data_IF_828186182752
#
_entry.id   IF_828186182752
#
_cell.length_a   1.000
_cell.length_b   1.000
_cell.length_c   1.000
_cell.angle_alpha   90.00
_cell.angle_beta   90.00
_cell.angle_gamma   90.00
#
_symmetry.space_group_name_H-M   'P 1'
#
loop_
_entity.id
_entity.type
_entity.pdbx_description
1 polymer ?
#
# COMPACT_ATOMS: atom_id res chain seq x y z
N UNK A 1 14.39 5.21 8.84
CA UNK A 1 13.76 4.98 10.15
C UNK A 1 12.50 6.01 9.94
N UNK A 2 11.14 5.71 10.75
CA UNK A 2 10.01 6.90 10.36
C UNK A 2 10.55 7.99 10.93
N UNK A 3 10.53 9.06 11.09
CA UNK A 3 11.03 10.45 11.96
C UNK A 3 9.84 10.89 12.63
N UNK A 4 8.91 10.23 13.48
CA UNK A 4 8.20 10.26 14.45
C UNK A 4 6.67 10.11 13.86
N UNK A 5 6.29 10.27 12.77
CA UNK A 5 5.19 9.95 12.08
C UNK A 5 4.53 8.55 11.93
N UNK A 6 3.86 8.14 12.32
CA UNK A 6 2.67 6.61 12.34
C UNK A 6 2.73 6.30 10.62
N UNK A 7 3.54 6.28 9.96
CA UNK A 7 3.46 5.51 8.12
C UNK A 7 2.80 4.10 8.67
N UNK A 8 1.98 4.11 7.40
CA UNK A 8 1.46 2.97 7.07
C UNK A 8 1.14 2.73 5.03
N UNK A 9 1.94 1.79 4.67
CA UNK A 9 1.86 1.96 3.28
C UNK A 9 0.85 0.71 3.26
N UNK A 10 -0.18 1.26 1.89
CA UNK A 10 -0.73 -0.25 1.61
C UNK A 10 -0.28 -0.95 0.58
N UNK A 11 0.12 -2.25 0.81
CA UNK A 11 0.61 -3.34 0.52
C UNK A 11 -0.14 -4.72 -0.03
N UNK A 12 -0.25 -5.20 -0.91
CA UNK A 12 -0.78 -6.92 -1.13
C UNK A 12 0.24 -7.58 -0.86
N UNK A 13 -0.28 -8.54 -0.06
CA UNK A 13 0.88 -10.16 0.28
C UNK A 13 1.52 -10.27 -1.48
N UNK A 14 2.78 -10.88 -2.00
CA UNK A 14 2.89 -11.99 -3.08
C UNK A 14 2.31 -13.28 -2.80
N UNK A 15 2.38 -13.66 -3.90
CA UNK A 15 1.21 -15.17 -4.14
C UNK A 15 2.29 -15.91 -3.76
N UNK A 16 3.55 -16.46 -3.48
CA UNK A 16 4.16 -17.12 -3.09
C UNK A 16 4.82 -16.57 -1.30
N UNK A 17 3.61 -17.77 -0.33
CA UNK A 17 4.07 -17.44 1.55
C UNK A 17 5.16 -17.73 1.86
N UNK A 18 6.37 -18.22 1.13
CA UNK A 18 7.17 -17.90 1.77
C UNK A 18 7.75 -16.81 1.69
N UNK A 19 7.92 -16.05 0.46
CA UNK A 19 7.99 -14.67 0.23
C UNK A 19 7.11 -13.59 0.69
N UNK A 20 5.85 -13.62 0.80
CA UNK A 20 5.16 -12.88 1.96
C UNK A 20 5.52 -12.32 3.32
N UNK A 21 6.16 -13.53 3.74
CA UNK A 21 6.58 -13.83 5.03
C UNK A 21 7.69 -13.18 5.17
N UNK A 22 8.82 -13.39 4.26
CA UNK A 22 10.37 -12.64 4.11
C UNK A 22 9.96 -11.40 4.18
N UNK A 23 9.31 -10.77 3.13
CA UNK A 23 9.41 -9.30 2.98
C UNK A 23 8.08 -8.84 4.45
N UNK A 24 7.02 -9.10 4.68
CA UNK A 24 6.77 -8.93 5.95
C UNK A 24 7.98 -8.53 7.20
N UNK A 25 8.72 -9.81 7.30
CA UNK A 25 9.82 -9.46 8.06
C UNK A 25 11.31 -8.57 8.09
N UNK A 26 10.96 -8.16 6.88
CA UNK A 26 12.17 -7.34 6.73
C UNK A 26 11.32 -5.92 6.67
N UNK A 27 10.00 -5.50 6.27
CA UNK A 27 9.04 -4.58 6.78
C UNK A 27 9.27 -4.31 8.59
N UNK A 28 8.72 -5.09 9.68
CA UNK A 28 8.51 -5.12 10.82
C UNK A 28 10.23 -4.84 11.16
N UNK A 29 11.40 -5.43 10.66
CA UNK A 29 12.77 -4.92 11.15
C UNK A 29 13.38 -3.73 11.03
N UNK A 30 12.15 -3.20 9.86
CA UNK A 30 12.64 -1.48 9.38
C UNK A 30 11.52 -0.82 9.96
N UNK A 31 10.73 -1.03 11.09
CA UNK A 31 9.80 -0.51 11.40
C UNK A 31 8.69 0.40 10.77
N UNK A 32 7.93 -0.71 9.89
CA UNK A 32 7.01 -0.52 8.55
C UNK A 32 5.79 -1.86 9.14
N UNK A 33 5.33 -1.39 9.10
CA UNK A 33 3.60 -1.48 9.20
C UNK A 33 2.53 -1.63 7.98
N UNK A 34 1.91 -2.71 7.12
CA UNK A 34 1.26 -2.08 6.37
C UNK A 34 -0.33 -2.48 6.29
N UNK A 35 -1.16 -1.91 5.72
CA UNK A 35 -2.39 -2.38 5.47
C UNK A 35 -2.10 -3.31 4.26
N UNK A 36 -2.91 -4.35 4.41
CA UNK A 36 -3.32 -5.08 3.24
C UNK A 36 -4.47 -4.28 2.51
N UNK A 37 -4.40 -5.41 0.88
CA UNK A 37 -5.06 -3.84 0.24
C UNK A 37 -6.69 -4.38 0.27
N UNK A 38 -7.05 -5.39 0.87
CA UNK A 38 -8.54 -5.43 1.18
C UNK A 38 -8.30 -5.12 2.30
N UNK A 39 -8.08 -4.54 3.07
CA UNK A 39 -8.11 -3.49 4.76
C UNK A 39 -9.47 -3.19 3.96
N UNK A 40 -10.20 -3.27 4.95
CA UNK A 40 -11.80 -2.39 4.62
C UNK A 40 -11.48 -1.03 5.21
N UNK A 41 -11.74 -0.16 4.00
CA UNK A 41 -11.57 1.30 3.40
C UNK A 41 -11.96 2.08 4.42
N UNK A 42 -12.79 2.05 5.55
CA UNK A 42 -13.50 2.74 6.69
C UNK A 42 -12.10 2.76 7.97
N UNK A 43 -11.12 1.69 8.23
CA UNK A 43 -10.06 1.37 8.78
C UNK A 43 -9.16 2.45 8.42
N UNK A 44 -8.53 2.49 7.09
CA UNK A 44 -7.72 3.54 6.36
C UNK A 44 -8.02 4.89 6.41
N UNK A 45 -9.15 5.23 6.01
CA UNK A 45 -9.96 6.61 6.51
C UNK A 45 -9.51 6.82 7.82
N UNK A 46 -9.88 6.43 8.68
CA UNK A 46 -9.77 6.42 10.31
C UNK A 46 -8.49 6.84 10.59
N UNK A 47 -7.62 5.68 10.13
CA UNK A 47 -5.95 5.99 10.31
C UNK A 47 -5.78 7.64 10.20
N UNK A 48 -6.07 8.04 8.73
CA UNK A 48 -5.95 9.23 8.34
C UNK A 48 -6.80 10.20 8.89
N UNK A 49 -8.09 9.88 9.08
CA UNK A 49 -8.62 11.04 10.14
C UNK A 49 -7.53 10.90 11.01
N UNK A 50 -7.15 10.08 12.18
CA UNK A 50 -6.40 10.66 13.17
C UNK A 50 -5.02 10.77 13.22
N UNK A 51 -4.36 11.69 12.10
CA UNK A 51 -3.05 11.91 11.82
C UNK A 51 -2.13 11.45 11.11
N UNK A 52 -2.71 9.59 10.93
CA UNK A 52 -1.64 8.56 10.37
C UNK A 52 -1.50 9.41 8.75
N UNK A 53 -0.37 8.82 8.22
CA UNK A 53 0.16 8.85 6.58
C UNK A 53 0.46 7.79 5.96
N UNK A 54 -1.06 7.79 5.39
CA UNK A 54 -0.99 6.78 4.58
C UNK A 54 0.13 6.79 3.18
N UNK A 55 0.70 5.69 2.91
CA UNK A 55 1.90 5.50 1.99
C UNK A 55 1.07 4.52 0.60
N UNK A 56 0.81 5.15 -0.48
CA UNK A 56 0.47 4.42 -1.49
C UNK A 56 1.37 4.49 -2.85
N UNK A 57 1.26 3.57 -3.79
CA UNK A 57 2.23 3.09 -5.07
C UNK A 57 0.37 3.54 -5.69
N UNK A 58 0.61 4.70 -6.35
CA UNK A 58 -0.46 4.98 -7.08
C UNK A 58 -0.94 5.00 -8.75
N UNK A 59 0.47 4.49 -9.42
CA UNK A 59 0.98 4.47 -10.68
C UNK A 59 0.97 2.82 -11.30
N UNK A 60 0.49 1.92 -10.30
CA UNK A 60 0.27 0.27 -10.47
C UNK A 60 -1.28 0.17 -10.19
N UNK A 61 -1.80 -0.22 -11.85
CA UNK A 61 -3.33 -1.11 -11.18
C UNK A 61 -2.81 -2.68 -11.13
N UNK A 62 -3.16 -3.22 -9.89
CA UNK A 62 -2.92 -4.55 -9.84
C UNK A 62 -3.92 -5.23 -10.41
N UNK A 63 -5.29 -5.54 -10.68
CA UNK A 63 -6.71 -5.93 -11.52
C UNK A 63 -7.29 -5.12 -12.64
N UNK A 64 -8.47 -5.76 -12.95
CA UNK A 64 -9.26 -4.59 -14.10
C UNK A 64 -9.75 -3.77 -13.25
N UNK A 65 -9.86 -3.34 -12.17
CA UNK A 65 -10.48 -2.30 -11.30
C UNK A 65 -9.67 -0.60 -11.30
N UNK A 66 -8.69 -0.97 -11.79
CA UNK A 66 -7.89 0.56 -11.89
C UNK A 66 -8.74 1.50 -12.92
N UNK A 67 -8.44 2.81 -12.50
CA UNK A 67 -8.96 3.93 -12.85
C UNK A 67 -8.25 3.81 -14.41
N UNK A 68 -8.90 4.69 -15.65
CA UNK A 68 -8.43 4.82 -16.73
C UNK A 68 -8.20 6.03 -16.94
N UNK A 69 -6.53 6.90 -17.51
CA UNK A 69 -6.04 7.67 -17.87
C UNK A 69 -4.85 7.93 -18.82
N UNK A 70 -4.75 9.15 -19.08
CA UNK A 70 -3.45 9.30 -19.81
C UNK A 70 -2.26 9.10 -18.97
N UNK A 71 -1.81 8.44 -19.47
CA UNK A 71 -0.05 8.08 -18.74
C UNK A 71 0.67 8.14 -20.23
N UNK A 72 1.75 8.61 -19.84
CA UNK A 72 3.00 9.58 -21.25
C UNK A 72 2.53 9.39 -22.34
N UNK A 73 1.18 10.04 -22.56
CA UNK A 73 0.74 10.33 -23.84
C UNK A 73 -0.26 8.65 -24.24
N UNK A 74 -0.19 7.65 -23.33
CA UNK A 74 -0.68 6.49 -23.86
C UNK A 74 -2.08 6.11 -23.09
N UNK A 75 -3.11 5.99 -23.57
CA UNK A 75 -4.33 5.50 -22.09
C UNK A 75 -3.58 4.28 -21.48
N UNK A 76 -3.86 4.25 -20.09
CA UNK A 76 -3.28 3.13 -19.32
C UNK A 76 -4.48 3.03 -17.83
N UNK A 77 -4.22 2.31 -17.37
CA UNK A 77 -5.11 2.06 -16.05
C UNK A 77 -3.86 1.84 -14.77
N UNK A 78 -4.61 2.80 -13.39
CA UNK A 78 -4.08 2.78 -12.70
C UNK A 78 -4.66 2.17 -11.25
#
# INVERSE_FOLDING_TARGET
AQSGYPMRPIARPPDDWNLALLIEGYRRRAGVETFQKDAVAKQVVRFVKDGGFLGLMPDQAWDSSGVSGPFMGRMCST
#
